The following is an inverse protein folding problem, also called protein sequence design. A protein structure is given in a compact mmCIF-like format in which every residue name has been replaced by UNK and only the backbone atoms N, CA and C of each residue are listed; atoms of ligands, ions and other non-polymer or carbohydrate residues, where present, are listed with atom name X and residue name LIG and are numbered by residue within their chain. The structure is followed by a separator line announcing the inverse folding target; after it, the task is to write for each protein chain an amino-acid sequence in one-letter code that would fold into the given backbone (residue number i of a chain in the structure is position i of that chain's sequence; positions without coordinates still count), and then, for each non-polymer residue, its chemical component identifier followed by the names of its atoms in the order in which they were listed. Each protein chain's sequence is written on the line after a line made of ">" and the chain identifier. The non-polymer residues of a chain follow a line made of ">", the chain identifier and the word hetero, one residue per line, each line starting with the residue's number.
data_IF_693802869131
#
_entry.id   IF_693802869131
#
_cell.length_a   1.000
_cell.length_b   1.000
_cell.length_c   1.000
_cell.angle_alpha   90.00
_cell.angle_beta   90.00
_cell.angle_gamma   90.00
#
_symmetry.space_group_name_H-M   'P 1'
#
loop_
_entity.id
_entity.type
_entity.pdbx_description
1 polymer ?
#
# COMPACT_ATOMS: atom_id res chain seq x y z
N UNK A 1 -65.78 -3.54 11.38
CA UNK A 1 -63.96 -2.40 11.60
C UNK A 1 -62.82 -3.23 11.69
N UNK A 2 -62.90 -3.53 10.53
CA UNK A 2 -61.45 -4.90 10.16
C UNK A 2 -60.08 -3.67 9.87
N UNK A 3 -59.17 -4.68 10.55
CA UNK A 3 -57.92 -4.51 10.22
C UNK A 3 -56.85 -5.83 10.63
N UNK A 4 -56.78 -6.56 9.85
CA UNK A 4 -55.43 -7.59 9.99
C UNK A 4 -53.92 -7.10 10.20
N UNK A 5 -53.33 -7.51 10.37
CA UNK A 5 -51.70 -7.09 10.26
C UNK A 5 -51.08 -8.15 10.38
N UNK A 6 -50.57 -8.66 8.98
CA UNK A 6 -49.03 -9.68 8.65
C UNK A 6 -47.73 -9.30 8.88
N UNK A 7 -46.64 -9.88 9.77
CA UNK A 7 -45.28 -9.38 9.59
C UNK A 7 -44.91 -9.78 8.40
N UNK A 8 -44.08 -8.77 8.03
CA UNK A 8 -43.58 -9.43 5.97
C UNK A 8 -41.91 -9.45 6.40
N UNK A 9 -41.72 -10.91 5.45
CA UNK A 9 -40.26 -10.76 5.70
C UNK A 9 -39.20 -10.07 5.33
N UNK A 10 -38.29 -10.28 5.97
CA UNK A 10 -36.68 -9.74 5.84
C UNK A 10 -36.11 -10.52 4.72
N UNK A 11 -36.06 -9.17 3.72
CA UNK A 11 -35.29 -9.48 2.35
C UNK A 11 -33.78 -8.99 2.48
N UNK A 12 -33.06 -10.07 2.53
CA UNK A 12 -31.59 -9.84 2.40
C UNK A 12 -30.86 -9.75 0.85
N UNK A 13 -31.02 -8.03 0.09
CA UNK A 13 -30.46 -8.28 -1.02
C UNK A 13 -29.16 -7.43 -0.70
N UNK A 14 -27.93 -7.80 -1.31
CA UNK A 14 -27.03 -7.55 -1.24
C UNK A 14 -26.95 -6.09 -2.52
N UNK A 15 -27.20 -5.19 -2.65
CA UNK A 15 -26.95 -4.25 -4.07
C UNK A 15 -26.09 -3.73 -4.01
N UNK A 16 -25.13 -4.31 -5.14
CA UNK A 16 -23.65 -3.30 -5.62
C UNK A 16 -24.19 -1.70 -5.73
N UNK A 17 -23.13 -1.23 -5.10
CA UNK A 17 -22.99 0.28 -5.06
C UNK A 17 -22.91 1.19 -6.74
N UNK A 18 -23.94 1.77 -6.91
CA UNK A 18 -23.74 2.69 -7.83
C UNK A 18 -23.56 3.75 -7.57
N UNK A 19 -22.58 4.07 -7.98
CA UNK A 19 -21.91 5.98 -7.87
C UNK A 19 -23.09 6.83 -8.12
N UNK A 20 -23.18 8.35 -7.87
CA UNK A 20 -24.05 9.02 -8.47
C UNK A 20 -23.63 10.16 -9.69
N UNK A 21 -25.15 9.64 -10.25
CA UNK A 21 -24.93 10.45 -11.36
C UNK A 21 -23.84 11.87 -12.37
N UNK A 22 -23.57 11.05 -13.54
CA UNK A 22 -23.14 12.37 -14.36
C UNK A 22 -23.95 13.25 -14.58
N UNK A 23 -24.38 14.30 -15.17
CA UNK A 23 -25.38 14.81 -16.10
C UNK A 23 -25.43 14.74 -17.62
N UNK A 24 -26.55 14.14 -18.12
CA UNK A 24 -26.63 14.50 -19.82
C UNK A 24 -26.27 15.20 -20.28
N UNK A 25 -25.16 15.29 -20.93
CA UNK A 25 -24.88 16.65 -21.91
C UNK A 25 -25.71 16.48 -23.45
N UNK A 26 -26.73 17.07 -23.62
CA UNK A 26 -27.29 16.85 -24.94
C UNK A 26 -26.43 16.85 -26.30
N UNK A 27 -27.11 16.16 -27.07
CA UNK A 27 -27.10 15.23 -28.44
C UNK A 27 -27.01 16.61 -29.27
N UNK A 28 -25.99 16.83 -30.12
CA UNK A 28 -25.65 17.74 -31.27
C UNK A 28 -25.55 17.07 -32.26
N UNK A 29 -26.53 17.06 -33.33
CA UNK A 29 -25.73 16.16 -35.23
C UNK A 29 -25.06 16.79 -35.81
N UNK A 30 -24.29 16.31 -36.24
CA UNK A 30 -23.72 16.44 -37.78
C UNK A 30 -24.01 16.54 -39.00
N UNK A 31 -23.27 17.74 -39.48
CA UNK A 31 -22.78 17.26 -40.70
C UNK A 31 -22.70 19.14 -41.56
N UNK A 32 -21.52 19.20 -42.01
CA UNK A 32 -20.83 20.24 -42.72
C UNK A 32 -19.67 19.49 -43.33
N UNK A 33 -19.44 19.21 -44.58
CA UNK A 33 -18.36 18.51 -45.23
C UNK A 33 -17.46 19.71 -45.85
N UNK A 34 -15.92 19.59 -45.49
CA UNK A 34 -15.21 20.75 -46.26
C UNK A 34 -14.54 19.54 -47.56
N UNK A 35 -14.91 20.17 -49.24
CA UNK A 35 -13.66 20.44 -50.05
C UNK A 35 -12.40 19.99 -50.18
N UNK A 36 -12.72 19.28 -51.16
CA UNK A 36 -11.29 19.04 -51.51
C UNK A 36 -10.46 20.06 -52.21
N UNK A 37 -9.23 19.99 -52.23
CA UNK A 37 -8.16 20.87 -52.72
C UNK A 37 -6.82 20.32 -52.92
N UNK A 38 -6.07 19.76 -53.94
CA UNK A 38 -4.95 19.24 -54.64
C UNK A 38 -3.98 19.64 -54.12
N UNK A 39 -2.67 18.82 -54.25
CA UNK A 39 -1.37 18.91 -54.77
C UNK A 39 -0.61 19.37 -53.92
N UNK A 40 0.51 18.75 -53.51
CA UNK A 40 2.16 19.01 -54.45
C UNK A 40 3.13 17.53 -53.73
N UNK A 41 3.18 16.95 -55.16
CA UNK A 41 4.30 15.94 -55.02
C UNK A 41 5.86 16.57 -54.64
N UNK A 42 6.78 16.03 -53.86
CA UNK A 42 7.93 16.10 -53.67
C UNK A 42 9.11 14.80 -53.20
N UNK A 43 9.46 14.76 -54.24
CA UNK A 43 10.03 13.05 -53.92
C UNK A 43 12.01 14.04 -53.72
N UNK A 44 12.83 13.35 -52.71
CA UNK A 44 13.71 12.85 -52.76
C UNK A 44 14.30 11.95 -52.01
N UNK A 45 14.83 10.96 -52.04
CA UNK A 45 16.17 10.21 -52.09
C UNK A 45 17.15 10.49 -50.49
N UNK A 46 17.49 9.24 -50.53
CA UNK A 46 18.01 9.01 -48.69
C UNK A 46 20.19 9.00 -49.17
N UNK A 47 20.67 8.84 -48.07
CA UNK A 47 22.29 8.14 -48.09
C UNK A 47 22.01 7.97 -46.48
N UNK A 48 22.37 6.36 -46.29
CA UNK A 48 23.66 6.13 -45.65
C UNK A 48 24.12 6.62 -44.97
N UNK A 49 24.51 5.56 -44.12
CA UNK A 49 25.93 5.32 -43.13
C UNK A 49 26.68 6.49 -42.39
N UNK A 50 27.26 6.34 -41.02
CA UNK A 50 28.43 5.60 -40.88
C UNK A 50 28.65 5.39 -39.04
N UNK A 51 29.05 4.98 -38.52
CA UNK A 51 30.24 4.59 -37.50
C UNK A 51 31.11 4.94 -36.63
N UNK A 52 30.86 5.24 -35.87
CA UNK A 52 32.53 5.64 -35.30
C UNK A 52 32.49 5.14 -34.49
N UNK A 53 33.58 4.48 -33.38
CA UNK A 53 34.14 3.56 -32.41
C UNK A 53 34.59 4.72 -31.80
N UNK A 54 34.72 4.52 -30.25
CA UNK A 54 35.17 5.53 -29.68
C UNK A 54 35.29 5.10 -28.18
N UNK A 55 36.48 4.06 -28.24
CA UNK A 55 37.59 3.20 -27.12
C UNK A 55 37.83 4.04 -26.51
N UNK A 56 38.71 4.37 -25.44
CA UNK A 56 39.07 4.61 -24.51
C UNK A 56 39.13 4.35 -22.79
N UNK A 57 39.51 3.27 -22.64
CA UNK A 57 40.18 2.48 -21.31
C UNK A 57 40.87 3.86 -20.37
N UNK A 58 40.57 4.21 -19.03
CA UNK A 58 41.68 4.33 -18.20
C UNK A 58 41.23 3.84 -17.21
N UNK A 59 42.51 3.16 -16.28
CA UNK A 59 43.12 3.15 -15.08
C UNK A 59 42.48 2.46 -13.95
N UNK A 60 42.08 1.79 -13.89
CA UNK A 60 42.35 1.02 -12.13
C UNK A 60 43.19 1.96 -11.16
N UNK A 61 42.64 2.13 -10.00
CA UNK A 61 43.08 1.97 -8.83
C UNK A 61 42.49 1.73 -7.22
N UNK A 62 43.43 0.53 -7.45
CA UNK A 62 42.38 -0.03 -5.89
C UNK A 62 42.88 1.05 -4.62
N UNK A 63 42.32 1.03 -3.28
CA UNK A 63 43.07 0.73 -2.20
C UNK A 63 41.87 0.27 -1.23
N UNK A 64 42.35 -0.94 -0.67
CA UNK A 64 42.13 -1.87 0.27
C UNK A 64 42.43 -0.93 1.64
N UNK A 65 41.40 -0.82 2.55
CA UNK A 65 42.18 -0.70 3.97
C UNK A 65 41.21 -1.92 5.11
N UNK A 66 42.29 -2.21 5.96
CA UNK A 66 41.36 -3.31 7.00
C UNK A 66 41.12 -2.85 8.27
N UNK A 67 40.43 -2.88 9.17
CA UNK A 67 40.78 -2.04 10.52
C UNK A 67 39.63 -3.49 10.99
N UNK A 68 39.58 -4.52 11.95
CA UNK A 68 40.44 -5.04 12.81
C UNK A 68 40.50 -4.72 14.47
N UNK A 69 39.32 -4.83 14.73
CA UNK A 69 39.09 -4.61 16.29
C UNK A 69 38.66 -5.58 17.00
N UNK A 70 39.74 -6.68 17.27
CA UNK A 70 38.99 -7.59 18.65
C UNK A 70 39.02 -6.76 20.31
N UNK A 71 38.03 -6.73 20.58
CA UNK A 71 38.81 -6.38 22.23
C UNK A 71 37.85 -7.33 22.96
N UNK A 72 37.63 -8.40 23.42
CA UNK A 72 37.45 -9.38 24.54
C UNK A 72 38.47 -8.42 25.78
N UNK A 73 37.53 -8.28 27.20
CA UNK A 73 37.69 -8.72 28.67
C UNK A 73 36.39 -8.61 29.32
N UNK A 74 37.13 -10.37 29.72
CA UNK A 74 36.02 -10.41 31.42
C UNK A 74 35.38 -9.21 32.23
N UNK A 75 34.26 -10.23 32.43
CA UNK A 75 33.84 -11.05 34.55
C UNK A 75 33.59 -9.54 35.34
N UNK A 76 32.63 -9.67 35.78
CA UNK A 76 33.04 -9.48 37.21
C UNK A 76 31.24 -10.41 38.38
N UNK A 77 31.29 -11.10 38.80
CA UNK A 77 30.52 -11.48 39.66
C UNK A 77 30.09 -10.75 40.46
N UNK A 78 29.32 -10.35 41.07
CA UNK A 78 28.93 -9.43 42.22
C UNK A 78 27.75 -9.96 43.41
N UNK A 79 27.87 -10.86 44.47
CA UNK A 79 26.89 -10.84 44.99
C UNK A 79 25.80 -9.94 46.04
N UNK A 80 24.93 -9.37 46.17
CA UNK A 80 24.23 -8.53 46.57
C UNK A 80 22.96 -8.66 47.48
N UNK A 81 22.55 -9.07 48.77
CA UNK A 81 21.20 -9.49 49.28
C UNK A 81 19.56 -8.71 49.10
N UNK A 82 18.76 -9.32 48.58
CA UNK A 82 17.91 -7.67 48.27
C UNK A 82 16.49 -9.04 49.20
N UNK A 83 15.82 -8.62 50.03
CA UNK A 83 14.77 -9.08 50.40
C UNK A 83 14.08 -9.95 49.38
N UNK A 84 13.24 -11.18 49.63
CA UNK A 84 12.55 -12.09 49.32
C UNK A 84 10.74 -11.67 49.25
N UNK A 85 10.30 -10.26 48.21
CA UNK A 85 9.35 -10.45 48.41
C UNK A 85 8.67 -10.88 46.99
N UNK A 86 8.13 -12.12 47.46
CA UNK A 86 7.86 -12.58 45.60
C UNK A 86 6.65 -11.51 45.18
N UNK A 87 6.59 -10.58 44.28
CA UNK A 87 5.82 -10.72 42.99
C UNK A 87 5.11 -11.70 42.60
N UNK A 88 4.53 -12.37 43.32
CA UNK A 88 3.34 -13.46 42.82
C UNK A 88 2.49 -12.70 41.35
N UNK A 89 2.62 -13.75 40.60
CA UNK A 89 1.64 -13.18 39.20
C UNK A 89 0.71 -13.07 39.84
N UNK A 90 -0.82 -13.11 39.28
CA UNK A 90 -2.29 -12.85 39.57
C UNK A 90 -2.73 -14.45 40.18
N UNK A 91 -1.70 -15.26 39.33
CA UNK A 91 -2.42 -17.01 39.31
C UNK A 91 -1.87 -17.26 40.48
N UNK A 92 -0.78 -16.99 40.59
CA UNK A 92 -0.31 -17.28 41.86
C UNK A 92 -0.57 -17.34 43.35
N UNK A 93 -1.44 -15.82 43.29
CA UNK A 93 -1.63 -15.25 44.45
C UNK A 93 -3.18 -15.88 44.41
N UNK A 94 -3.91 -16.25 43.45
CA UNK A 94 -5.08 -17.08 43.34
C UNK A 94 -4.82 -18.69 43.99
N UNK A 95 -3.78 -19.33 43.57
CA UNK A 95 -3.48 -21.16 44.36
C UNK A 95 -3.20 -20.19 45.71
N UNK A 96 -2.58 -19.19 46.38
CA UNK A 96 -1.73 -19.31 47.78
C UNK A 96 -3.68 -19.42 48.36
N UNK A 97 -4.35 -18.39 47.94
CA UNK A 97 -5.69 -17.90 48.77
C UNK A 97 -6.44 -19.55 48.86
N UNK A 98 -7.07 -19.80 47.42
CA UNK A 98 -7.08 -21.23 47.68
C UNK A 98 -6.24 -22.33 48.27
N UNK A 99 -5.33 -22.05 48.22
CA UNK A 99 -4.38 -23.97 49.53
C UNK A 99 -4.94 -22.89 50.99
N UNK A 100 -4.20 -21.90 51.31
CA UNK A 100 -5.27 -20.90 52.86
C UNK A 100 -6.59 -21.64 52.77
N UNK A 101 -7.44 -21.17 52.09
CA UNK A 101 -8.54 -21.44 52.38
C UNK A 101 -9.20 -22.74 52.73
N UNK A 102 -8.28 -23.81 52.06
CA UNK A 102 -8.58 -25.37 52.37
C UNK A 102 -7.65 -25.81 53.74
N UNK A 103 -6.86 -25.08 54.09
CA UNK A 103 -6.29 -25.52 55.16
C UNK A 103 -7.22 -25.30 56.70
N UNK A 104 -8.61 -24.06 56.29
CA UNK A 104 -9.45 -24.07 57.40
C UNK A 104 -10.08 -24.86 57.62
N UNK A 105 -10.66 -25.03 59.00
CA UNK A 105 -11.66 -25.94 59.05
C UNK A 105 -12.86 -25.75 58.62
N UNK A 106 -13.94 -26.77 58.99
CA UNK A 106 -14.95 -26.64 58.27
C UNK A 106 -16.06 -25.87 58.29
N UNK A 107 -15.77 -25.26 59.61
CA UNK A 107 -16.91 -24.60 60.40
C UNK A 107 -16.39 -23.21 59.65
N UNK A 108 -15.53 -22.75 59.23
CA UNK A 108 -14.89 -21.30 59.42
C UNK A 108 -14.80 -21.43 57.19
N UNK A 109 -14.72 -22.42 56.71
CA UNK A 109 -14.93 -22.49 55.41
C UNK A 109 -16.47 -21.63 55.61
N UNK A 110 -17.66 -22.59 55.97
CA UNK A 110 -18.78 -22.31 55.57
C UNK A 110 -19.07 -20.76 55.87
N UNK A 111 -18.74 -20.27 57.10
CA UNK A 111 -18.63 -19.04 57.69
C UNK A 111 -18.18 -17.90 56.38
N UNK A 112 -17.57 -18.40 55.92
CA UNK A 112 -16.23 -17.72 55.14
C UNK A 112 -17.17 -17.57 53.44
N UNK A 113 -17.90 -18.74 53.54
CA UNK A 113 -18.95 -18.57 51.72
C UNK A 113 -19.90 -17.78 52.54
N UNK A 114 -20.40 -17.86 53.57
CA UNK A 114 -21.43 -17.11 53.74
C UNK A 114 -21.32 -15.75 53.83
N UNK A 115 -20.40 -15.06 54.16
CA UNK A 115 -19.36 -13.53 53.77
C UNK A 115 -19.82 -13.42 52.67
N UNK A 116 -19.32 -14.53 51.46
CA UNK A 116 -19.24 -14.06 49.71
C UNK A 116 -20.82 -14.20 49.69
N UNK A 117 -21.29 -15.02 49.58
CA UNK A 117 -22.57 -14.77 49.61
C UNK A 117 -24.04 -13.89 49.67
N UNK A 118 -23.24 -12.75 50.69
CA UNK A 118 -24.19 -12.08 51.33
C UNK A 118 -23.54 -10.21 50.65
N UNK A 119 -23.69 -10.51 49.22
CA UNK A 119 -23.09 -9.23 48.38
C UNK A 119 -24.71 -9.01 47.41
N UNK A 120 -25.48 -8.41 48.51
CA UNK A 120 -27.07 -8.70 47.96
C UNK A 120 -26.84 -7.36 46.94
N UNK A 121 -27.50 -7.88 46.01
CA UNK A 121 -27.78 -7.32 44.81
C UNK A 121 -29.23 -6.20 44.43
N UNK A 122 -28.94 -4.87 44.87
CA UNK A 122 -30.00 -4.05 44.63
C UNK A 122 -30.47 -4.07 42.86
N UNK A 123 -31.96 -4.06 43.12
CA UNK A 123 -33.16 -4.48 41.81
C UNK A 123 -32.43 -3.79 40.68
N UNK A 124 -32.66 -4.73 39.47
CA UNK A 124 -32.21 -4.45 37.55
C UNK A 124 -32.57 -3.23 37.13
N UNK A 125 -31.85 -2.62 37.37
CA UNK A 125 -32.17 -1.74 36.35
C UNK A 125 -30.94 -2.52 35.27
N UNK A 126 -31.59 -2.36 34.05
CA UNK A 126 -31.03 -3.13 32.82
C UNK A 126 -29.70 -2.90 32.80
N UNK A 127 -28.65 -3.64 33.55
CA UNK A 127 -27.06 -3.56 33.01
C UNK A 127 -26.75 -4.22 32.19
N UNK A 128 -26.48 -3.54 30.69
CA UNK A 128 -25.92 -4.15 29.70
C UNK A 128 -24.58 -5.16 30.04
N UNK A 129 -24.77 -6.45 29.30
CA UNK A 129 -23.75 -6.91 29.70
C UNK A 129 -22.24 -6.10 29.35
N UNK A 130 -21.09 -6.39 30.53
CA UNK A 130 -20.35 -6.03 30.32
C UNK A 130 -19.21 -6.81 29.32
N UNK A 131 -19.28 -6.48 28.29
CA UNK A 131 -18.15 -7.17 26.92
C UNK A 131 -17.14 -7.16 27.66
N UNK A 132 -16.33 -8.42 27.45
CA UNK A 132 -14.91 -8.27 28.12
C UNK A 132 -14.39 -7.30 27.79
N UNK A 133 -13.54 -6.82 28.44
CA UNK A 133 -12.72 -5.65 28.26
C UNK A 133 -11.56 -5.47 27.51
N UNK A 134 -12.17 -4.71 26.25
CA UNK A 134 -11.14 -5.04 24.83
C UNK A 134 -10.00 -5.19 25.14
N UNK A 135 -9.18 -5.95 24.62
CA UNK A 135 -7.72 -6.17 25.04
C UNK A 135 -7.04 -5.11 24.88
N UNK A 136 -7.36 -4.15 23.73
CA UNK A 136 -7.12 -2.67 23.30
C UNK A 136 -8.20 -1.74 23.46
N UNK A 137 -8.01 -0.82 24.02
CA UNK A 137 -9.00 0.35 23.90
C UNK A 137 -8.69 2.20 24.02
N UNK A 138 -9.37 2.48 22.76
CA UNK A 138 -8.95 3.51 22.38
C UNK A 138 -8.61 4.50 23.70
N UNK A 139 -9.65 4.24 24.26
CA UNK A 139 -9.87 5.61 26.04
C UNK A 139 -8.19 4.90 26.53
N UNK A 140 -7.17 4.16 26.49
CA UNK A 140 -6.83 4.22 27.55
C UNK A 140 -4.91 4.08 26.37
N UNK A 141 -5.44 4.40 25.31
CA UNK A 141 -4.29 4.80 24.10
C UNK A 141 -3.92 6.63 24.66
N UNK A 142 -2.31 6.77 24.90
CA UNK A 142 -1.53 7.98 25.52
C UNK A 142 -1.82 8.79 24.64
N UNK A 143 -2.08 9.88 24.19
CA UNK A 143 -2.35 11.26 22.87
C UNK A 143 -0.51 11.09 22.35
N UNK A 144 -0.45 10.78 21.21
CA UNK A 144 1.23 10.55 20.81
C UNK A 144 1.82 12.28 21.15
N UNK A 145 3.16 12.09 21.93
CA UNK A 145 3.82 12.79 22.38
C UNK A 145 4.56 13.61 20.85
N UNK A 146 4.48 12.76 19.71
CA UNK A 146 5.44 13.40 18.50
C UNK A 146 4.43 14.29 17.51
N UNK A 147 4.99 15.62 17.98
CA UNK A 147 5.01 16.54 16.91
C UNK A 147 4.39 15.38 15.43
N UNK A 148 3.27 15.70 15.15
CA UNK A 148 2.78 15.02 13.96
C UNK A 148 3.47 15.74 12.56
N UNK A 149 3.94 17.07 12.55
CA UNK A 149 4.83 17.88 11.72
C UNK A 149 6.59 17.27 12.42
N UNK A 150 7.10 17.23 13.06
CA UNK A 150 8.37 16.38 13.28
C UNK A 150 8.49 15.28 12.46
N UNK A 151 7.58 14.05 12.20
CA UNK A 151 7.43 12.87 11.96
C UNK A 151 7.15 12.44 10.49
N UNK A 152 6.60 13.33 9.94
CA UNK A 152 6.66 13.43 8.55
C UNK A 152 7.52 13.65 7.48
N UNK A 153 8.21 12.08 7.41
CA UNK A 153 9.18 11.80 6.67
C UNK A 153 8.38 11.95 5.35
N UNK A 154 8.50 13.40 4.97
CA UNK A 154 7.79 13.80 3.24
C UNK A 154 8.29 13.39 2.28
N UNK A 155 8.30 13.19 1.55
CA UNK A 155 8.12 12.50 0.10
C UNK A 155 8.90 13.78 -0.62
N UNK A 156 10.48 12.95 -0.68
CA UNK A 156 11.32 14.09 -1.28
C UNK A 156 11.26 15.05 -2.51
N UNK A 157 11.50 16.06 -2.05
CA UNK A 157 11.15 17.18 -3.65
C UNK A 157 11.03 16.62 -4.77
N UNK A 158 12.06 15.71 -5.32
CA UNK A 158 12.41 15.53 -6.48
C UNK A 158 11.06 14.29 -7.16
N UNK A 159 10.62 13.71 -6.36
CA UNK A 159 9.25 12.50 -6.77
C UNK A 159 8.21 14.09 -7.14
N UNK A 160 7.67 15.06 -6.37
CA UNK A 160 7.05 15.88 -6.55
C UNK A 160 7.36 16.57 -8.23
N UNK A 161 8.77 17.03 -7.80
CA UNK A 161 8.97 18.06 -9.63
C UNK A 161 9.09 16.66 -10.54
N UNK A 162 8.98 15.58 -10.41
CA UNK A 162 8.63 14.79 -11.65
C UNK A 162 7.16 14.76 -12.00
N UNK A 163 6.54 14.82 -11.31
CA UNK A 163 5.08 14.73 -11.12
C UNK A 163 4.21 15.77 -11.95
N UNK A 164 4.91 17.43 -11.33
CA UNK A 164 4.57 18.40 -11.88
C UNK A 164 4.75 18.21 -13.34
N UNK A 165 6.58 18.54 -13.82
CA UNK A 165 6.20 18.25 -15.14
C UNK A 165 5.87 17.05 -15.71
N UNK A 166 5.20 16.03 -15.59
CA UNK A 166 4.86 15.24 -16.32
C UNK A 166 5.91 13.80 -16.49
N UNK A 167 6.48 13.81 -15.59
CA UNK A 167 7.59 12.64 -16.25
C UNK A 167 6.99 11.57 -15.38
N UNK A 168 6.61 10.11 -15.65
CA UNK A 168 6.71 8.94 -15.17
C UNK A 168 7.53 8.80 -14.08
N UNK A 169 6.81 8.30 -12.78
CA UNK A 169 7.57 8.05 -11.76
C UNK A 169 7.53 6.28 -11.29
N UNK A 170 8.60 5.50 -11.62
CA UNK A 170 8.70 3.80 -11.41
C UNK A 170 7.91 3.77 -9.83
N UNK A 171 7.34 2.73 -9.65
CA UNK A 171 7.08 2.49 -8.20
C UNK A 171 7.85 2.14 -7.49
N UNK A 172 9.04 1.92 -7.99
CA UNK A 172 10.42 0.98 -7.46
C UNK A 172 10.96 2.50 -6.50
N UNK A 173 10.68 3.67 -7.36
CA UNK A 173 10.82 4.67 -5.92
C UNK A 173 10.56 5.10 -4.77
N UNK A 174 9.57 4.58 -4.79
CA UNK A 174 8.23 4.68 -3.76
C UNK A 174 8.68 3.37 -2.85
N UNK A 175 9.52 2.56 -2.89
CA UNK A 175 10.28 1.33 -1.77
C UNK A 175 10.60 2.36 -0.51
N UNK A 176 10.55 1.80 0.56
CA UNK A 176 10.79 2.37 1.66
C UNK A 176 12.62 2.73 1.68
N UNK A 177 12.80 1.59 1.41
CA UNK A 177 14.54 1.95 1.12
C UNK A 177 15.02 3.11 0.33
N UNK A 178 14.38 2.86 -0.73
CA UNK A 178 14.93 4.14 -1.53
C UNK A 178 14.07 5.44 -1.35
N UNK A 179 12.89 5.68 -0.30
CA UNK A 179 12.19 6.79 -0.08
C UNK A 179 13.33 6.97 0.95
N UNK A 180 14.14 6.37 2.07
CA UNK A 180 15.17 6.44 2.83
C UNK A 180 15.99 6.90 1.93
N UNK A 181 16.61 6.50 1.23
CA UNK A 181 18.11 6.97 0.57
C UNK A 181 17.80 8.33 -0.08
N UNK A 182 16.19 8.64 -0.57
CA UNK A 182 16.03 9.89 -1.62
C UNK A 182 15.95 10.96 -0.23
N UNK A 183 15.37 10.59 1.31
CA UNK A 183 15.30 11.50 2.19
C UNK A 183 16.90 12.25 2.71
N UNK A 184 17.80 11.26 2.70
CA UNK A 184 18.85 11.54 3.23
C UNK A 184 20.57 11.46 2.32
N UNK A 185 20.43 10.75 1.31
CA UNK A 185 21.38 10.73 0.05
C UNK A 185 21.30 11.86 -0.93
N UNK A 186 22.52 11.62 -1.45
CA UNK A 186 22.40 12.55 -2.50
C UNK A 186 22.10 11.64 -3.87
N UNK A 187 20.80 12.34 -4.58
CA UNK A 187 20.52 11.82 -5.54
C UNK A 187 20.82 12.29 -6.83
N UNK A 188 21.36 11.52 -7.95
CA UNK A 188 21.77 11.68 -9.22
C UNK A 188 20.81 12.89 -9.85
N UNK A 189 21.28 13.78 -10.16
CA UNK A 189 20.24 14.62 -10.93
C UNK A 189 21.24 15.03 -12.31
N UNK A 190 19.99 14.73 -13.52
CA UNK A 190 20.24 15.36 -14.67
C UNK A 190 19.28 16.67 -14.94
N UNK A 191 19.85 17.48 -15.70
CA UNK A 191 19.72 19.10 -15.76
C UNK A 191 18.73 19.07 -17.71
N UNK A 192 17.06 18.97 -17.14
CA UNK A 192 16.73 19.10 -18.74
C UNK A 192 16.35 20.21 -18.68
N UNK A 193 16.19 20.97 -20.17
CA UNK A 193 15.55 22.28 -20.21
C UNK A 193 14.29 21.71 -21.17
N UNK A 194 13.44 22.99 -20.19
CA UNK A 194 11.82 22.80 -20.83
C UNK A 194 11.96 23.43 -21.70
N UNK A 195 10.89 23.53 -22.51
CA UNK A 195 10.72 23.93 -23.76
C UNK A 195 10.42 25.76 -23.28
N UNK A 196 9.66 25.74 -22.14
CA UNK A 196 9.66 27.15 -21.65
C UNK A 196 11.53 27.93 -21.63
N UNK A 197 12.02 26.86 -21.80
CA UNK A 197 13.86 27.49 -21.87
C UNK A 197 14.13 27.72 -20.28
N UNK A 198 13.15 27.26 -19.28
CA UNK A 198 13.60 26.85 -17.91
C UNK A 198 14.54 25.70 -17.59
N UNK A 199 15.48 25.75 -17.22
CA UNK A 199 16.21 24.58 -16.96
C UNK A 199 15.31 23.72 -15.70
N UNK A 200 15.35 22.22 -15.52
CA UNK A 200 14.99 21.82 -14.29
C UNK A 200 15.71 20.66 -14.21
N UNK A 201 16.26 20.29 -12.82
CA UNK A 201 16.68 19.47 -12.14
C UNK A 201 16.23 18.29 -12.00
N UNK A 202 16.26 17.06 -12.65
CA UNK A 202 15.23 15.73 -12.73
C UNK A 202 16.47 14.80 -11.59
N UNK A 203 15.58 13.91 -11.06
CA UNK A 203 16.48 12.68 -10.35
C UNK A 203 16.32 11.93 -11.58
N UNK A 204 17.57 11.30 -11.59
CA UNK A 204 17.60 10.12 -13.10
C UNK A 204 17.42 8.96 -12.68
N UNK A 205 15.56 8.26 -13.28
CA UNK A 205 15.37 7.42 -12.83
C UNK A 205 15.62 5.94 -13.36
N UNK A 206 16.69 5.72 -13.89
CA UNK A 206 17.71 4.88 -14.53
C UNK A 206 18.81 4.21 -13.44
N UNK A 207 18.65 5.53 -12.62
CA UNK A 207 19.89 4.87 -11.35
C UNK A 207 19.15 4.48 -10.17
N UNK A 208 17.43 3.92 -10.46
CA UNK A 208 16.96 3.17 -9.80
C UNK A 208 16.80 1.80 -9.90
N UNK A 209 16.31 1.03 -9.39
CA UNK A 209 16.04 -0.30 -9.70
C UNK A 209 14.76 -0.85 -10.89
N UNK A 210 15.46 -1.93 -11.93
CA UNK A 210 14.27 -1.39 -12.67
C UNK A 210 13.02 -2.33 -12.35
N UNK A 211 11.94 -1.27 -12.63
CA UNK A 211 10.53 -1.81 -12.06
C UNK A 211 9.85 -2.92 -12.95
N UNK A 212 10.30 -3.15 -14.36
CA UNK A 212 9.73 -4.27 -14.75
C UNK A 212 10.15 -5.95 -13.92
N UNK A 213 11.24 -5.83 -12.74
CA UNK A 213 11.76 -6.72 -12.22
C UNK A 213 11.15 -6.36 -10.91
N UNK A 214 10.32 -5.76 -10.61
CA UNK A 214 9.61 -5.97 -8.93
C UNK A 214 8.99 -7.28 -8.66
N UNK A 215 9.12 -7.75 -7.03
CA UNK A 215 8.08 -8.91 -7.10
C UNK A 215 7.12 -8.17 -6.39
N UNK A 216 6.40 -9.17 -6.11
CA UNK A 216 4.80 -9.13 -5.53
C UNK A 216 4.50 -8.09 -4.43
N UNK A 217 5.14 -8.33 -3.63
CA UNK A 217 5.87 -7.90 -1.98
C UNK A 217 6.09 -6.23 -2.00
N UNK A 218 6.91 -5.60 -3.03
CA UNK A 218 7.91 -5.05 -3.56
C UNK A 218 6.22 -3.85 -4.35
N UNK A 219 5.92 -4.34 -5.37
CA UNK A 219 4.83 -3.75 -6.13
C UNK A 219 3.53 -3.35 -4.91
N UNK A 220 3.12 -4.09 -3.95
CA UNK A 220 2.42 -3.77 -3.26
C UNK A 220 3.37 -2.48 -1.94
N UNK A 221 3.95 -2.87 -1.53
CA UNK A 221 4.94 -1.74 -0.63
C UNK A 221 4.54 -0.03 -1.57
N UNK A 222 5.29 -0.73 -3.13
CA UNK A 222 4.80 0.75 -3.93
C UNK A 222 3.91 1.71 -3.87
N UNK A 223 2.74 0.77 -4.60
CA UNK A 223 1.74 0.84 -4.32
C UNK A 223 1.08 1.61 -3.24
N UNK A 224 1.51 1.56 -1.58
CA UNK A 224 0.98 1.60 -0.76
C UNK A 224 1.56 3.33 -0.62
N UNK A 225 2.81 3.32 -0.70
CA UNK A 225 3.43 4.70 -0.41
C UNK A 225 3.29 5.54 -2.06
N UNK A 226 2.84 4.51 -2.68
CA UNK A 226 2.74 6.21 -3.77
C UNK A 226 0.76 6.42 -3.80
N UNK A 227 0.25 5.51 -3.31
CA UNK A 227 -1.22 6.29 -2.49
C UNK A 227 -1.08 7.07 -1.53
N UNK A 228 -0.10 7.42 -0.56
CA UNK A 228 0.44 8.18 0.28
C UNK A 228 0.88 9.63 -0.38
N UNK A 229 1.64 9.04 -1.30
CA UNK A 229 1.99 10.54 -1.79
C UNK A 229 0.97 11.22 -2.98
N UNK A 230 0.47 10.52 -3.77
CA UNK A 230 -0.99 11.47 -4.06
C UNK A 230 -1.88 12.13 -2.98
N UNK A 231 -2.30 11.21 -1.87
CA UNK A 231 -2.94 12.11 -1.08
C UNK A 231 -2.06 13.55 -0.58
N UNK A 232 -1.05 13.16 -0.37
CA UNK A 232 0.23 14.02 0.05
C UNK A 232 0.34 15.52 -0.77
N UNK A 233 0.13 15.22 -1.99
CA UNK A 233 0.19 16.33 -2.57
C UNK A 233 -0.68 16.68 -3.17
N UNK A 234 -1.99 16.17 -3.02
CA UNK A 234 -3.10 16.57 -3.25
C UNK A 234 -4.09 16.35 -4.82
N UNK A 235 -3.85 15.29 -5.22
CA UNK A 235 -4.50 14.45 -6.13
C UNK A 235 -5.84 15.22 -6.16
N UNK A 236 -6.54 15.27 -7.18
CA UNK A 236 -7.93 15.28 -7.04
C UNK A 236 -8.43 13.84 -6.80
N UNK A 237 -9.34 14.23 -5.87
CA UNK A 237 -10.47 13.01 -5.23
C UNK A 237 -10.68 11.98 -6.71
N UNK A 238 -11.21 12.35 -7.61
CA UNK A 238 -11.76 11.74 -8.83
C UNK A 238 -10.38 10.83 -9.90
N UNK A 239 -9.12 11.46 -9.77
CA UNK A 239 -7.98 10.77 -9.96
C UNK A 239 -7.20 9.90 -8.64
N UNK A 240 -7.77 10.35 -7.40
CA UNK A 240 -7.08 8.94 -5.90
C UNK A 240 -8.01 8.30 -6.40
N UNK A 241 -9.19 7.99 -6.51
CA UNK A 241 -10.47 6.98 -6.58
C UNK A 241 -9.84 6.04 -7.94
N UNK A 242 -9.77 6.81 -8.55
CA UNK A 242 -9.48 5.61 -9.97
C UNK A 242 -8.09 4.66 -9.50
N UNK A 243 -7.11 5.82 -9.09
CA UNK A 243 -5.73 4.68 -9.23
C UNK A 243 -6.11 4.04 -7.71
N UNK A 244 -6.79 3.89 -6.80
CA UNK A 244 -6.94 3.32 -6.22
C UNK A 244 -8.03 2.10 -6.78
N UNK A 245 -9.14 2.39 -7.48
CA UNK A 245 -9.41 0.94 -7.88
C UNK A 245 -9.08 0.19 -8.87
N UNK A 246 -7.85 0.59 -9.52
CA UNK A 246 -6.95 0.34 -10.43
C UNK A 246 -6.28 -0.89 -9.21
N UNK A 247 -5.56 -0.33 -8.30
CA UNK A 247 -4.89 -1.29 -7.44
C UNK A 247 -5.56 -2.83 -7.17
N UNK A 248 -6.98 -1.81 -6.52
CA UNK A 248 -7.77 -3.20 -5.61
C UNK A 248 -8.01 -4.02 -7.20
N UNK A 249 -8.47 -3.53 -7.47
CA UNK A 249 -8.69 -4.39 -9.49
C UNK A 249 -7.42 -5.56 -9.65
N UNK A 250 -6.56 -5.17 -9.84
CA UNK A 250 -5.66 -6.02 -10.06
C UNK A 250 -5.15 -6.86 -9.15
N UNK A 251 -4.96 -6.91 -8.00
CA UNK A 251 -4.84 -7.17 -6.49
C UNK A 251 -5.86 -7.87 -5.99
N UNK A 252 -6.68 -7.74 -6.69
CA UNK A 252 -8.39 -9.11 -6.11
C UNK A 252 -8.13 -10.03 -6.79
N UNK A 253 -7.13 -10.14 -7.76
CA UNK A 253 -7.49 -11.04 -9.08
C UNK A 253 -6.82 -12.82 -8.72
N UNK A 254 -7.83 -13.70 -8.79
CA UNK A 254 -7.80 -14.66 -8.65
C UNK A 254 -6.40 -15.55 -8.81
N UNK A 255 -6.12 -14.98 -9.77
CA UNK A 255 -4.62 -15.34 -10.34
C UNK A 255 -3.32 -14.30 -10.25
N UNK A 256 -3.51 -13.64 -9.52
CA UNK A 256 -2.56 -12.68 -8.95
C UNK A 256 -1.30 -12.89 -8.98
N UNK A 257 -0.42 -14.16 -8.19
CA UNK A 257 0.76 -14.58 -8.28
C UNK A 257 1.39 -15.31 -9.49
N UNK A 258 0.18 -15.53 -9.99
CA UNK A 258 0.76 -16.96 -11.29
C UNK A 258 0.87 -15.64 -12.76
N UNK A 259 0.32 -14.72 -12.75
CA UNK A 259 -0.34 -13.96 -13.51
C UNK A 259 0.66 -12.27 -13.03
N UNK A 260 1.48 -12.40 -12.30
CA UNK A 260 1.83 -11.26 -11.28
C UNK A 260 2.44 -10.32 -12.47
N UNK A 261 3.81 -11.00 -13.56
CA UNK A 261 4.68 -10.18 -14.52
C UNK A 261 3.74 -9.72 -15.60
N UNK A 262 2.93 -10.30 -16.19
CA UNK A 262 1.86 -9.41 -17.12
C UNK A 262 0.74 -8.22 -16.01
N UNK A 263 0.43 -8.60 -14.65
CA UNK A 263 -0.10 -7.49 -13.75
C UNK A 263 0.57 -5.69 -14.05
N UNK A 264 1.69 -6.56 -13.63
CA UNK A 264 3.13 -5.15 -13.36
C UNK A 264 3.03 -4.59 -15.06
N UNK A 265 2.91 -4.87 -15.90
CA UNK A 265 3.55 -4.57 -17.21
C UNK A 265 2.66 -3.82 -17.18
N UNK A 266 1.00 -4.25 -17.02
CA UNK A 266 -0.48 -3.38 -17.21
C UNK A 266 -0.04 -2.61 -16.49
N UNK A 267 0.17 -2.69 -15.16
CA UNK A 267 0.19 -1.40 -14.46
C UNK A 267 1.17 -0.37 -14.88
N UNK A 268 2.38 -0.89 -15.23
CA UNK A 268 3.33 0.15 -15.52
C UNK A 268 2.91 0.89 -17.14
N UNK A 269 2.24 0.53 -17.97
CA UNK A 269 1.71 0.63 -19.08
C UNK A 269 0.63 1.99 -18.85
N UNK A 270 -0.51 1.84 -18.05
CA UNK A 270 -1.63 2.27 -17.86
C UNK A 270 -0.76 3.64 -17.09
N UNK A 271 0.23 3.36 -15.93
CA UNK A 271 0.49 5.16 -15.45
C UNK A 271 1.50 5.78 -16.46
N UNK A 272 2.07 5.31 -17.08
CA UNK A 272 2.66 5.45 -17.99
C UNK A 272 1.50 6.46 -18.98
N UNK A 273 1.10 5.64 -19.65
CA UNK A 273 -0.08 6.14 -20.40
C UNK A 273 -0.76 8.03 -20.20
N UNK A 274 -1.22 7.08 -18.96
CA UNK A 274 -1.79 8.13 -17.77
C UNK A 274 -0.92 9.75 -17.58
N UNK A 275 0.57 9.61 -17.32
CA UNK A 275 1.60 10.76 -17.37
C UNK A 275 1.39 11.36 -18.82
N UNK A 276 1.96 10.71 -19.84
CA UNK A 276 2.10 10.73 -20.88
C UNK A 276 0.69 11.44 -21.90
N UNK A 277 -0.58 11.10 -21.56
CA UNK A 277 -1.40 11.22 -22.26
C UNK A 277 -2.78 11.26 -21.25
N UNK A 278 -3.39 12.61 -19.88
CA UNK A 278 -3.81 12.49 -19.34
C UNK A 278 -5.25 12.51 -20.13
N UNK A 279 -6.19 11.22 -20.11
CA UNK A 279 -8.06 11.28 -20.40
C UNK A 279 -8.25 10.73 -19.83
N UNK A 280 -9.72 11.36 -19.44
CA UNK A 280 -10.71 10.95 -18.94
C UNK A 280 -11.12 9.62 -18.82
N UNK A 281 -11.49 9.36 -17.60
CA UNK A 281 -11.36 7.87 -17.51
C UNK A 281 -13.03 7.28 -18.16
N UNK A 282 -12.59 5.76 -19.30
CA UNK A 282 -13.81 5.14 -19.60
C UNK A 282 -13.57 4.18 -19.17
N UNK A 283 -14.12 3.66 -18.21
CA UNK A 283 -14.56 2.41 -17.84
C UNK A 283 -14.45 1.28 -18.54
N UNK A 284 -14.88 1.22 -19.75
CA UNK A 284 -15.37 0.15 -20.74
C UNK A 284 -14.04 0.08 -21.21
N UNK A 285 -13.41 1.26 -22.16
CA UNK A 285 -11.97 1.24 -22.52
C UNK A 285 -11.13 0.74 -21.63
N UNK A 286 -10.90 0.86 -20.68
CA UNK A 286 -10.54 0.03 -19.05
C UNK A 286 -10.76 -1.35 -19.31
N UNK A 287 -11.92 -1.39 -18.82
CA UNK A 287 -12.28 -3.25 -19.01
C UNK A 287 -11.66 -4.08 -20.25
N UNK A 288 -11.93 -3.23 -21.38
CA UNK A 288 -11.69 -3.63 -22.46
C UNK A 288 -9.72 -3.98 -22.71
N UNK A 289 -8.92 -3.17 -22.45
CA UNK A 289 -7.83 -3.43 -22.15
C UNK A 289 -7.42 -4.25 -21.22
N UNK A 290 -7.43 -4.38 -20.02
CA UNK A 290 -7.56 -5.24 -19.20
C UNK A 290 -7.81 -6.94 -19.36
N UNK A 291 -8.79 -6.95 -20.12
CA UNK A 291 -9.31 -8.15 -21.03
C UNK A 291 -8.07 -8.52 -22.29
N UNK A 292 -7.87 -7.95 -22.82
CA UNK A 292 -7.15 -7.84 -23.99
C UNK A 292 -5.61 -8.39 -23.95
N UNK A 293 -5.50 -7.61 -22.58
CA UNK A 293 -3.80 -8.42 -21.49
C UNK A 293 -3.60 -9.12 -20.77
N UNK A 294 -4.65 -9.41 -20.15
CA UNK A 294 -4.67 -10.28 -18.33
C UNK A 294 -5.32 -11.52 -19.07
N UNK A 295 -5.12 -11.91 -19.87
CA UNK A 295 -6.07 -13.62 -20.11
C UNK A 295 -6.09 -14.83 -19.36
N UNK A 296 -7.18 -14.80 -18.81
CA UNK A 296 -6.90 -16.11 -17.81
C UNK A 296 -6.25 -17.01 -18.22
N UNK A 297 -4.84 -17.70 -17.62
CA UNK A 297 -4.31 -18.64 -17.63
C UNK A 297 -5.38 -20.00 -17.34
N UNK A 298 -6.04 -20.32 -18.67
CA UNK A 298 -7.01 -21.65 -18.88
C UNK A 298 -6.03 -22.57 -19.68
N UNK A 299 -5.40 -23.63 -18.58
CA UNK A 299 -5.83 -24.97 -18.84
C UNK A 299 -4.43 -25.24 -19.92
N UNK A 300 -3.91 -24.67 -19.73
CA UNK A 300 -2.62 -25.49 -21.24
C UNK A 300 -2.33 -27.22 -20.58
N UNK A 301 -3.55 -27.64 -19.97
CA UNK A 301 -3.29 -29.07 -19.18
C UNK A 301 -4.18 -29.87 -19.81
N UNK A 302 -4.59 -29.62 -21.37
CA UNK A 302 -5.85 -30.43 -21.72
C UNK A 302 -5.52 -30.97 -23.04
N UNK A 303 -4.36 -30.96 -23.69
CA UNK A 303 -4.08 -31.15 -24.95
C UNK A 303 -2.70 -32.11 -25.78
N UNK A 304 -2.90 -33.11 -24.70
CA UNK A 304 -2.29 -34.15 -25.27
C UNK A 304 -3.04 -35.36 -26.02
N UNK A 305 -3.61 -34.94 -26.83
CA UNK A 305 -4.08 -36.47 -27.82
C UNK A 305 -3.27 -37.43 -27.87
N UNK A 306 -3.50 -38.42 -27.27
CA UNK A 306 -2.53 -39.49 -27.80
C UNK A 306 -3.09 -40.30 -28.87
N UNK A 307 -2.14 -39.51 -30.15
CA UNK A 307 -2.41 -40.34 -31.46
C UNK A 307 -2.03 -42.06 -30.95
N UNK A 308 -2.90 -43.08 -30.73
CA UNK A 308 -3.21 -44.46 -31.15
C UNK A 308 -3.05 -44.55 -32.43
#
# INVERSE_FOLDING_TARGET
>A
MSLSGHPSGVNTGVHPLVPPGVPRTATAQPAGSPIMSDSATISSSGTTSAASNGDASHSAGRRASASMFDDEEENVSGVGLTTSGTNLTGNERLLQIMSAFALLPREDQEQFLGVMAVQKRPASTSVPVASAPALYSAAREEPSQTDPSARKFGFHECLRILALHGQHIPLTMFLSELLRKLAYGRVPLEKIHLASGIKVAFVKTEAFPDEEKMDTAEWMEGWTNYKDFMKAQGAEDSVYARWVCHYDYLSSRRDFKANFPTILRFDIEQRKQYVAHPVAYCELAYLAAVRATLRPVRDVLGSTTKAG
#
